data_IF_170514022159
#
_entry.id   IF_170514022159
#
_cell.length_a   1.000
_cell.length_b   1.000
_cell.length_c   1.000
_cell.angle_alpha   90.00
_cell.angle_beta   90.00
_cell.angle_gamma   90.00
#
_symmetry.space_group_name_H-M   'P 1'
#
loop_
_entity.id
_entity.type
_entity.pdbx_description
1 polymer ?
#
# COMPACT_ATOMS: atom_id res chain seq x y z
N UNK A 1 -30.42 4.64 -3.73
CA UNK A 1 -29.28 4.98 -2.90
C UNK A 1 -28.01 5.87 -3.77
N UNK A 2 -27.80 6.57 -3.63
CA UNK A 2 -26.77 7.50 -5.22
C UNK A 2 -25.13 6.60 -4.20
N UNK A 3 -24.25 6.75 -4.90
CA UNK A 3 -22.89 6.52 -4.23
C UNK A 3 -22.24 7.64 -4.88
N UNK A 4 -21.01 8.08 -4.43
CA UNK A 4 -20.56 8.69 -5.28
C UNK A 4 -18.76 8.03 -5.24
N UNK A 5 -17.68 8.13 -6.05
CA UNK A 5 -16.54 7.56 -5.74
C UNK A 5 -15.94 9.18 -5.96
N UNK A 6 -14.54 9.40 -4.79
CA UNK A 6 -13.81 10.82 -5.15
C UNK A 6 -12.68 9.92 -5.12
N UNK A 7 -11.62 10.67 -6.42
CA UNK A 7 -10.05 10.84 -6.42
C UNK A 7 -9.63 11.24 -4.64
N UNK A 8 -8.48 10.59 -4.84
CA UNK A 8 -6.99 11.22 -4.05
C UNK A 8 -7.08 12.79 -3.88
N UNK A 9 -6.78 14.05 -3.06
CA UNK A 9 -6.28 15.04 -3.57
C UNK A 9 -5.16 15.10 -4.60
N UNK A 10 -4.43 14.30 -4.72
CA UNK A 10 -3.30 13.79 -5.42
C UNK A 10 -3.55 13.79 -7.24
N UNK A 11 -5.35 13.53 -7.23
CA UNK A 11 -5.96 12.71 -7.98
C UNK A 11 -5.73 11.39 -9.05
N UNK A 12 -4.43 10.76 -8.14
CA UNK A 12 -3.79 9.35 -8.82
C UNK A 12 -4.37 7.63 -8.30
N UNK A 13 -5.43 8.03 -7.13
CA UNK A 13 -6.00 6.84 -6.55
C UNK A 13 -7.24 6.89 -6.64
N UNK A 14 -8.05 5.86 -7.27
CA UNK A 14 -9.21 5.86 -7.01
C UNK A 14 -10.34 4.52 -6.23
N UNK A 15 -10.66 4.91 -5.46
CA UNK A 15 -11.23 3.70 -4.35
C UNK A 15 -12.59 2.68 -4.99
N UNK A 16 -12.42 2.89 -6.44
CA UNK A 16 -13.07 1.79 -6.81
C UNK A 16 -12.64 1.34 -8.31
N UNK A 17 -12.62 0.09 -8.71
CA UNK A 17 -13.04 -0.62 -10.56
C UNK A 17 -13.34 -0.35 -11.03
N UNK A 18 -13.68 -0.45 -12.36
CA UNK A 18 -14.77 -0.75 -13.32
C UNK A 18 -15.41 -1.76 -13.24
N UNK A 19 -14.78 -2.95 -12.80
CA UNK A 19 -15.76 -4.44 -13.05
C UNK A 19 -16.44 -4.25 -11.21
N UNK A 20 -15.98 -3.09 -10.52
CA UNK A 20 -16.61 -4.07 -9.59
C UNK A 20 -17.75 -3.04 -9.54
N UNK A 21 -18.30 -1.97 -10.29
CA UNK A 21 -19.27 -1.21 -10.29
C UNK A 21 -20.21 -2.20 -11.15
N UNK A 22 -20.10 -2.62 -11.97
CA UNK A 22 -20.73 -3.62 -13.01
C UNK A 22 -21.92 -4.63 -11.92
N UNK A 23 -21.06 -5.31 -11.08
CA UNK A 23 -21.14 -6.28 -10.22
C UNK A 23 -22.88 -6.03 -9.63
N UNK A 24 -22.96 -4.29 -9.26
CA UNK A 24 -23.98 -4.00 -8.18
C UNK A 24 -25.00 -2.90 -9.32
N UNK A 25 -26.28 -3.10 -8.72
CA UNK A 25 -27.29 -2.24 -9.68
C UNK A 25 -27.77 -0.60 -8.54
N UNK A 26 -26.49 -0.23 -8.26
CA UNK A 26 -26.34 1.11 -7.69
C UNK A 26 -26.04 1.99 -8.51
N UNK A 27 -26.66 3.02 -7.83
CA UNK A 27 -27.08 4.87 -9.07
C UNK A 27 -25.52 5.34 -8.68
N UNK A 28 -24.58 4.98 -9.59
CA UNK A 28 -23.04 5.23 -9.12
C UNK A 28 -22.51 6.64 -10.16
N UNK A 29 -21.88 7.45 -8.91
CA UNK A 29 -21.54 8.84 -9.52
C UNK A 29 -19.74 8.58 -9.37
N UNK A 30 -19.12 9.18 -10.17
CA UNK A 30 -17.76 9.39 -10.78
C UNK A 30 -17.80 10.68 -10.66
N UNK A 31 -16.59 11.22 -9.62
CA UNK A 31 -15.81 12.21 -10.19
C UNK A 31 -15.09 11.92 -11.74
N UNK A 32 -14.76 13.21 -12.21
CA UNK A 32 -14.41 13.45 -13.41
C UNK A 32 -13.11 12.56 -13.88
N UNK A 33 -12.57 12.88 -12.74
CA UNK A 33 -10.48 12.42 -13.12
C UNK A 33 -10.80 11.19 -13.15
N UNK A 34 -11.95 10.89 -12.18
CA UNK A 34 -11.73 9.13 -12.25
C UNK A 34 -11.68 8.60 -13.58
N UNK A 35 -12.96 8.68 -14.60
CA UNK A 35 -12.90 8.48 -15.95
C UNK A 35 -11.52 8.60 -16.94
N UNK A 36 -10.74 9.70 -16.70
CA UNK A 36 -10.00 10.10 -17.46
C UNK A 36 -8.81 9.21 -17.26
N UNK A 37 -8.41 8.87 -15.42
CA UNK A 37 -7.82 8.10 -15.65
C UNK A 37 -7.86 6.54 -15.67
N UNK A 38 -8.50 6.16 -15.71
CA UNK A 38 -8.69 4.70 -15.90
C UNK A 38 -9.72 4.40 -17.05
N UNK A 39 -9.72 5.42 -18.00
CA UNK A 39 -9.85 4.61 -19.10
C UNK A 39 -11.46 4.45 -19.30
N UNK A 40 -12.27 4.92 -18.25
CA UNK A 40 -13.80 4.60 -18.55
C UNK A 40 -14.66 5.18 -19.52
N UNK A 41 -14.05 5.84 -20.75
CA UNK A 41 -14.72 5.94 -21.93
C UNK A 41 -14.52 4.65 -22.99
N UNK A 42 -14.07 3.56 -22.81
CA UNK A 42 -14.18 2.84 -23.69
C UNK A 42 -15.34 1.21 -23.25
N UNK A 43 -15.31 1.52 -21.69
CA UNK A 43 -16.08 1.22 -20.63
C UNK A 43 -17.80 0.76 -21.01
N UNK A 44 -18.04 -0.18 -21.43
CA UNK A 44 -19.85 -0.54 -21.30
C UNK A 44 -20.98 0.17 -19.94
N UNK A 45 -19.79 1.03 -19.42
CA UNK A 45 -20.50 1.73 -18.35
C UNK A 45 -21.77 2.61 -18.50
N UNK A 46 -22.57 2.95 -19.32
CA UNK A 46 -23.83 3.69 -20.11
C UNK A 46 -24.64 3.76 -18.61
N UNK A 47 -24.22 3.71 -17.64
CA UNK A 47 -25.36 3.78 -16.54
C UNK A 47 -24.21 4.80 -15.12
N UNK A 48 -23.19 4.74 -15.71
CA UNK A 48 -22.39 5.53 -14.02
C UNK A 48 -22.62 7.40 -14.92
N UNK A 49 -22.73 8.17 -13.62
CA UNK A 49 -23.19 9.99 -14.04
C UNK A 49 -21.72 10.91 -13.57
N UNK A 50 -21.41 11.27 -14.06
CA UNK A 50 -20.15 12.34 -13.29
C UNK A 50 -21.33 13.06 -12.03
N UNK A 51 -20.59 13.15 -11.05
CA UNK A 51 -20.55 13.84 -9.90
C UNK A 51 -20.94 15.46 -10.22
N UNK A 52 -22.20 15.66 -9.70
CA UNK A 52 -22.69 17.01 -10.21
C UNK A 52 -22.68 17.82 -9.11
N UNK A 53 -23.07 17.10 -8.09
CA UNK A 53 -23.61 17.86 -6.58
C UNK A 53 -23.07 17.10 -5.66
N UNK A 54 -22.56 17.14 -4.37
CA UNK A 54 -22.11 16.34 -3.25
C UNK A 54 -23.54 16.21 -2.77
N UNK A 55 -23.90 17.02 -2.37
CA UNK A 55 -25.19 17.35 -1.45
C UNK A 55 -25.98 16.29 -1.98
N UNK A 56 -26.09 15.71 -3.32
CA UNK A 56 -26.89 14.43 -3.41
C UNK A 56 -26.68 13.59 -3.19
N UNK A 57 -25.63 12.97 -2.92
CA UNK A 57 -24.55 11.33 -2.49
C UNK A 57 -25.24 11.44 -1.22
N UNK A 58 -25.30 9.83 -0.87
CA UNK A 58 -26.26 9.45 0.26
C UNK A 58 -25.12 8.41 0.49
N UNK A 59 -23.79 7.87 0.24
CA UNK A 59 -22.50 7.79 0.20
C UNK A 59 -21.67 8.02 -0.12
N UNK A 60 -20.25 8.22 -0.02
CA UNK A 60 -19.14 8.99 -0.39
C UNK A 60 -18.11 7.92 -0.35
N UNK A 61 -17.05 7.44 -1.19
CA UNK A 61 -16.10 6.90 -1.04
C UNK A 61 -15.17 7.92 -1.63
N UNK A 62 -13.99 7.36 -0.59
CA UNK A 62 -12.38 7.68 -1.38
C UNK A 62 -11.04 7.25 -0.61
N UNK A 63 -10.23 7.30 -0.82
CA UNK A 63 -9.22 6.49 -0.64
C UNK A 63 -9.01 6.63 1.11
N UNK A 64 -8.11 8.08 1.25
CA UNK A 64 -7.16 8.45 2.33
C UNK A 64 -7.70 9.79 2.42
N UNK A 65 -6.95 10.34 1.41
CA UNK A 65 -6.95 11.82 1.56
C UNK A 65 -8.61 12.52 0.95
N UNK A 66 -9.16 13.37 1.57
CA UNK A 66 -10.64 14.37 1.65
C UNK A 66 -9.87 15.77 2.06
N UNK A 67 -10.26 16.77 1.04
CA UNK A 67 -10.29 18.12 1.45
C UNK A 67 -11.38 18.51 1.97
N UNK A 68 -11.05 18.95 3.23
CA UNK A 68 -12.49 20.01 4.23
C UNK A 68 -13.18 20.60 3.53
N UNK A 69 -12.90 21.14 2.37
CA UNK A 69 -14.13 21.86 1.53
C UNK A 69 -15.00 20.74 1.11
N UNK A 70 -14.45 19.79 0.86
CA UNK A 70 -15.70 18.45 0.05
C UNK A 70 -16.49 17.94 1.08
N UNK A 71 -15.62 18.00 2.67
CA UNK A 71 -16.20 17.10 3.48
C UNK A 71 -17.60 18.28 4.15
N UNK A 72 -17.47 19.29 3.61
CA UNK A 72 -18.51 20.52 4.30
C UNK A 72 -19.94 20.09 3.64
N UNK A 73 -19.37 19.95 2.23
CA UNK A 73 -20.48 19.46 0.99
C UNK A 73 -21.41 18.37 0.80
N UNK A 74 -20.56 17.39 1.74
CA UNK A 74 -21.10 16.31 1.80
C UNK A 74 -22.51 16.33 2.10
N UNK A 75 -23.98 15.84 1.66
CA UNK A 75 -25.39 15.42 2.08
C UNK A 75 -25.23 15.34 3.91
N UNK A 76 -26.19 15.84 4.70
CA UNK A 76 -26.59 15.39 5.50
C UNK A 76 -27.17 14.47 6.14
N UNK A 77 -26.35 13.90 7.03
CA UNK A 77 -26.11 12.57 7.22
C UNK A 77 -25.58 11.27 6.38
N UNK A 78 -24.56 11.71 5.71
CA UNK A 78 -24.03 11.06 4.60
C UNK A 78 -23.40 10.05 5.15
N UNK A 79 -22.89 9.11 4.47
CA UNK A 79 -22.09 8.08 4.63
C UNK A 79 -20.91 8.42 4.12
N UNK A 80 -19.49 8.24 4.84
CA UNK A 80 -17.91 8.40 4.22
C UNK A 80 -17.50 7.29 4.30
N UNK A 81 -16.40 7.05 3.79
CA UNK A 81 -15.80 5.45 3.35
C UNK A 81 -14.93 5.55 2.61
N UNK A 82 -13.81 5.29 3.78
CA UNK A 82 -12.35 5.51 3.10
C UNK A 82 -11.50 4.68 4.48
N UNK A 83 -10.09 5.12 3.55
CA UNK A 83 -8.53 4.40 5.21
C UNK A 83 -8.45 5.68 5.63
N UNK A 84 -9.17 6.11 6.67
CA UNK A 84 -8.94 7.50 8.06
C UNK A 84 -8.28 6.76 9.11
N UNK A 85 -7.00 7.32 9.01
CA UNK A 85 -6.52 6.84 10.62
C UNK A 85 -7.58 7.94 11.71
N UNK A 86 -7.06 7.47 13.41
CA UNK A 86 -8.23 7.92 14.39
C UNK A 86 -7.80 9.73 14.38
N UNK A 87 -7.12 10.63 13.38
CA UNK A 87 -6.95 11.71 13.89
C UNK A 87 -7.99 12.20 12.36
N UNK A 88 -7.76 11.70 11.84
CA UNK A 88 -8.27 12.31 10.35
C UNK A 88 -10.02 11.92 10.55
N UNK A 89 -10.52 10.85 11.37
CA UNK A 89 -11.89 10.89 11.46
C UNK A 89 -12.41 11.74 12.79
N UNK A 90 -11.67 12.19 13.79
CA UNK A 90 -11.70 13.39 14.82
C UNK A 90 -11.93 14.41 13.88
N UNK A 91 -10.98 14.87 13.03
CA UNK A 91 -11.15 16.05 11.80
C UNK A 91 -12.16 16.06 11.23
N UNK A 92 -12.66 15.47 10.53
CA UNK A 92 -14.08 14.67 9.89
C UNK A 92 -15.12 15.02 10.64
N UNK A 93 -15.25 14.32 12.34
CA UNK A 93 -16.13 14.67 13.24
C UNK A 93 -16.25 16.06 13.67
N UNK A 94 -14.92 17.03 13.70
CA UNK A 94 -15.01 17.94 14.65
C UNK A 94 -15.52 18.93 13.06
N UNK A 95 -15.95 18.54 11.90
CA UNK A 95 -16.32 19.75 10.65
C UNK A 95 -17.32 19.37 10.06
N UNK A 96 -17.97 17.88 10.56
CA UNK A 96 -19.79 17.41 10.23
C UNK A 96 -19.54 16.08 11.18
N UNK A 97 -20.24 16.48 12.28
CA UNK A 97 -20.52 15.61 13.16
C UNK A 97 -21.43 14.49 13.07
N UNK A 98 -22.55 15.18 12.33
CA UNK A 98 -23.56 14.65 11.36
C UNK A 98 -23.36 13.10 10.37
N UNK A 99 -22.23 13.39 9.39
CA UNK A 99 -21.66 12.23 8.58
C UNK A 99 -21.12 10.87 9.63
N UNK A 100 -21.74 10.41 8.95
CA UNK A 100 -21.35 8.62 9.69
C UNK A 100 -19.73 8.39 8.88
N UNK A 101 -19.20 8.35 9.27
CA UNK A 101 -17.25 7.94 9.14
C UNK A 101 -16.93 6.21 9.27
N UNK A 102 -17.33 5.62 8.32
CA UNK A 102 -16.48 4.08 8.29
C UNK A 102 -15.06 3.84 7.55
N UNK A 103 -14.54 3.59 8.30
CA UNK A 103 -12.49 3.56 8.10
C UNK A 103 -12.77 2.36 8.18
N UNK A 104 -11.38 1.77 7.10
CA UNK A 104 -10.92 0.17 6.69
C UNK A 104 -9.61 0.26 7.92
N UNK A 105 -9.26 1.57 8.16
CA UNK A 105 -8.22 1.39 9.08
C UNK A 105 -8.70 0.59 10.36
N UNK A 106 -10.00 0.95 10.98
CA UNK A 106 -10.40 0.50 12.14
C UNK A 106 -11.04 -1.05 11.83
N UNK A 107 -10.82 -1.92 11.02
CA UNK A 107 -11.36 -3.27 10.53
C UNK A 107 -10.27 -4.26 11.55
N UNK A 108 -11.25 -4.65 12.26
CA UNK A 108 -9.95 -5.86 12.74
C UNK A 108 -9.34 -7.21 12.00
N UNK A 109 -8.58 -7.17 12.18
CA UNK A 109 -6.90 -8.01 11.58
C UNK A 109 -7.69 -9.30 12.16
N UNK A 110 -8.86 -10.07 11.82
CA UNK A 110 -9.67 -11.24 11.70
C UNK A 110 -9.41 -11.61 10.51
N UNK A 111 -9.43 -13.26 10.41
CA UNK A 111 -9.63 -13.71 9.35
C UNK A 111 -10.99 -13.94 8.46
N UNK A 112 -12.22 -13.71 9.09
CA UNK A 112 -13.48 -13.21 8.81
C UNK A 112 -13.09 -11.94 7.93
N UNK A 113 -12.04 -10.85 8.28
CA UNK A 113 -12.34 -9.64 7.53
C UNK A 113 -11.08 -8.89 6.66
N UNK A 114 -10.43 -10.13 6.16
CA UNK A 114 -9.51 -10.19 5.46
C UNK A 114 -9.76 -10.28 3.95
N UNK A 115 -11.10 -10.31 3.38
CA UNK A 115 -11.62 -9.82 2.31
C UNK A 115 -11.55 -8.31 2.37
N UNK A 116 -11.59 -7.75 3.00
CA UNK A 116 -12.29 -5.81 3.72
C UNK A 116 -11.30 -4.97 4.08
N UNK A 117 -10.09 -6.20 4.03
CA UNK A 117 -8.31 -5.81 4.20
C UNK A 117 -7.69 -4.77 2.91
N UNK A 118 -8.47 -3.47 3.11
CA UNK A 118 -8.06 -2.70 2.21
C UNK A 118 -6.14 -2.09 2.45
N UNK A 119 -5.56 -1.76 3.84
CA UNK A 119 -4.70 -1.82 3.94
C UNK A 119 -3.59 -3.16 3.48
N UNK A 120 -3.66 -4.16 3.74
CA UNK A 120 -2.74 -5.08 3.09
C UNK A 120 -2.77 -4.84 1.99
N UNK A 121 -3.96 -4.48 0.68
CA UNK A 121 -3.99 -4.55 -0.21
C UNK A 121 -3.05 -3.60 -0.79
N UNK A 122 -3.57 -2.71 -0.41
CA UNK A 122 -2.37 -1.36 -0.50
C UNK A 122 -0.64 -1.49 0.11
N UNK A 123 -0.53 -2.49 0.89
CA UNK A 123 0.64 -2.48 1.41
C UNK A 123 1.11 -3.81 0.02
N UNK A 124 0.82 -4.56 -0.21
CA UNK A 124 0.71 -5.46 -1.71
C UNK A 124 1.52 -4.37 -2.74
N UNK A 125 0.67 -3.67 -2.77
CA UNK A 125 1.15 -3.02 -4.34
C UNK A 125 1.97 -1.70 -4.16
N UNK A 126 1.92 -1.15 -2.54
CA UNK A 126 3.53 -0.59 -2.39
C UNK A 126 4.61 -1.11 -2.33
N UNK A 127 4.79 -2.18 -1.96
CA UNK A 127 6.20 -3.30 -2.28
C UNK A 127 6.24 -3.42 -3.85
N UNK A 128 5.32 -3.79 -4.41
CA UNK A 128 5.63 -3.85 -5.90
C UNK A 128 5.88 -2.70 -6.12
N UNK A 129 5.86 -1.57 -6.26
CA UNK A 129 5.93 0.00 -7.16
C UNK A 129 7.12 0.30 -6.17
N UNK A 130 7.32 -0.21 -5.01
CA UNK A 130 8.67 0.42 -4.35
C UNK A 130 10.15 -0.55 -5.18
N UNK A 131 10.01 -1.70 -5.67
CA UNK A 131 10.80 -2.44 -6.35
C UNK A 131 11.35 -1.53 -7.83
N UNK A 132 10.16 -1.47 -8.48
CA UNK A 132 10.06 -1.27 -9.67
C UNK A 132 10.23 0.76 -9.76
N UNK A 133 10.25 0.91 -8.63
CA UNK A 133 11.09 2.42 -8.27
C UNK A 133 12.94 2.61 -8.40
N UNK A 134 13.05 1.50 -7.39
CA UNK A 134 14.30 1.26 -7.17
C UNK A 134 14.78 1.21 -8.19
N UNK A 135 14.55 -0.10 -9.29
CA UNK A 135 14.72 -0.82 -10.12
C UNK A 135 15.56 0.60 -11.49
N UNK A 136 14.41 1.57 -11.38
CA UNK A 136 14.28 2.91 -12.28
C UNK A 136 15.59 3.80 -11.79
N UNK A 137 15.78 3.95 -10.31
CA UNK A 137 16.86 4.99 -9.57
C UNK A 137 18.35 4.30 -9.78
N UNK A 138 18.34 3.07 -9.88
CA UNK A 138 19.87 2.48 -9.77
C UNK A 138 20.35 2.47 -11.00
N UNK A 139 21.77 2.66 -10.81
CA UNK A 139 22.51 2.54 -12.25
C UNK A 139 22.81 1.05 -12.98
N UNK A 140 22.49 0.05 -11.43
CA UNK A 140 22.86 -1.33 -11.97
C UNK A 140 21.64 -1.90 -12.79
N UNK A 141 22.09 -2.58 -13.46
CA UNK A 141 21.54 -3.89 -14.02
C UNK A 141 20.58 -4.88 -12.80
N UNK A 142 19.04 -5.10 -12.99
CA UNK A 142 18.64 -5.91 -11.93
C UNK A 142 19.38 -7.75 -11.66
N UNK A 143 18.88 -7.84 -13.43
CA UNK A 143 18.87 -9.69 -13.47
C UNK A 143 20.47 -9.65 -14.25
N UNK A 144 21.14 -10.90 -13.80
CA UNK A 144 22.16 -11.08 -14.44
C UNK A 144 22.21 -10.88 -15.91
N UNK A 145 22.85 -9.98 -16.77
CA UNK A 145 22.56 -10.01 -18.35
C UNK A 145 24.10 -10.69 -18.13
N UNK A 146 24.48 -11.67 -19.95
CA UNK A 146 25.06 -12.87 -20.63
C UNK A 146 25.36 -11.90 -21.73
N UNK A 147 26.73 -11.39 -22.38
CA UNK A 147 26.60 -10.74 -23.44
C UNK A 147 27.88 -11.71 -24.06
N UNK A 148 28.42 -11.35 -25.26
CA UNK A 148 29.65 -11.81 -25.93
C UNK A 148 30.77 -11.20 -24.84
N UNK A 149 31.02 -10.09 -24.93
CA UNK A 149 31.59 -9.21 -23.61
C UNK A 149 32.29 -9.78 -22.37
N UNK A 150 30.94 -10.70 -21.86
CA UNK A 150 31.37 -10.64 -20.62
C UNK A 150 29.76 -11.36 -19.92
N UNK A 151 29.89 -10.95 -18.62
CA UNK A 151 28.55 -11.25 -17.56
C UNK A 151 28.46 -10.12 -17.25
N UNK A 152 27.31 -9.59 -16.58
CA UNK A 152 27.14 -8.53 -15.58
C UNK A 152 26.64 -9.34 -14.28
N UNK A 153 26.85 -9.30 -13.51
CA UNK A 153 26.10 -9.42 -12.34
C UNK A 153 24.85 -9.07 -11.77
N UNK A 154 24.02 -10.18 -11.34
CA UNK A 154 22.62 -9.30 -10.99
C UNK A 154 22.91 -8.37 -9.60
N UNK A 155 22.05 -7.55 -9.84
CA UNK A 155 21.96 -6.56 -8.47
C UNK A 155 21.99 -7.19 -6.87
N UNK A 156 22.33 -6.69 -6.13
CA UNK A 156 22.06 -7.24 -4.73
C UNK A 156 20.78 -6.14 -3.79
N UNK A 157 19.93 -6.35 -3.75
CA UNK A 157 18.57 -6.00 -3.01
C UNK A 157 18.58 -6.31 -1.37
N UNK A 158 18.68 -5.49 -0.33
CA UNK A 158 18.19 -5.55 0.89
C UNK A 158 16.49 -5.02 1.36
N UNK A 159 15.72 -5.89 1.61
CA UNK A 159 14.37 -5.21 2.38
C UNK A 159 14.03 -5.37 3.28
N UNK A 160 14.53 -3.88 3.94
CA UNK A 160 13.67 -3.77 5.69
C UNK A 160 12.69 -3.92 5.86
N UNK A 161 12.16 -4.55 6.69
CA UNK A 161 10.74 -4.90 7.24
C UNK A 161 10.24 -5.92 6.12
N UNK A 162 10.17 -7.13 6.64
CA UNK A 162 8.96 -8.53 6.29
C UNK A 162 7.47 -8.35 6.37
N UNK A 163 7.33 -7.62 6.61
CA UNK A 163 5.68 -7.46 6.34
C UNK A 163 5.10 -7.59 4.93
N UNK A 164 3.70 -7.40 4.65
CA UNK A 164 2.94 -7.42 3.40
C UNK A 164 3.83 -6.35 2.12
N UNK A 165 3.68 -5.62 2.51
CA UNK A 165 5.02 -5.02 1.67
C UNK A 165 6.47 -5.15 1.55
N UNK A 166 6.91 -5.77 2.19
CA UNK A 166 8.30 -6.33 2.46
C UNK A 166 8.39 -7.81 1.17
N UNK A 167 7.20 -8.78 1.42
CA UNK A 167 7.20 -9.46 1.33
C UNK A 167 6.88 -9.57 -0.17
N UNK A 168 6.25 -9.03 -0.47
CA UNK A 168 5.93 -8.50 -1.98
C UNK A 168 6.80 -8.13 -2.83
N UNK A 169 8.20 -6.80 -1.98
CA UNK A 169 9.11 -6.97 -2.54
C UNK A 169 10.33 -7.12 -2.62
N UNK A 170 10.01 -8.42 -1.83
CA UNK A 170 11.26 -10.06 -2.03
C UNK A 170 10.86 -10.38 -3.60
N UNK A 171 9.53 -10.88 -3.45
CA UNK A 171 9.04 -11.11 -4.33
C UNK A 171 9.19 -11.08 -5.86
N UNK A 172 8.88 -9.74 -5.81
CA UNK A 172 9.56 -8.71 -6.86
C UNK A 172 10.55 -8.74 -7.98
N UNK A 173 11.65 -7.97 -6.91
CA UNK A 173 12.56 -8.07 -6.69
C UNK A 173 13.44 -9.12 -7.50
N UNK A 174 12.69 -10.73 -6.73
CA UNK A 174 13.30 -12.18 -7.34
C UNK A 174 13.40 -12.37 -9.01
N UNK A 175 11.55 -11.64 -9.08
CA UNK A 175 11.59 -11.90 -10.50
C UNK A 175 11.56 -10.85 -11.34
N UNK A 176 12.43 -10.17 -10.81
CA UNK A 176 13.53 -8.87 -11.27
C UNK A 176 14.70 -9.82 -11.99
N UNK A 177 14.80 -11.16 -11.04
CA UNK A 177 16.30 -11.76 -11.05
C UNK A 177 17.60 -11.22 -10.03
N UNK A 178 17.07 -10.34 -9.19
CA UNK A 178 18.08 -9.61 -8.20
C UNK A 178 17.95 -10.90 -7.16
N UNK A 179 19.26 -10.52 -6.70
CA UNK A 179 19.81 -11.51 -5.21
C UNK A 179 19.45 -10.82 -4.22
N UNK A 180 18.50 -10.64 -3.40
CA UNK A 180 17.78 -10.85 -2.55
C UNK A 180 18.16 -11.01 -0.90
N UNK A 181 17.96 -10.25 -0.38
CA UNK A 181 18.33 -10.35 1.43
C UNK A 181 16.98 -9.98 1.71
N UNK A 182 16.67 -9.95 3.05
CA UNK A 182 16.03 -9.10 3.68
C UNK A 182 15.79 -9.27 5.44
N UNK A 183 15.93 -8.20 5.78
CA UNK A 183 15.76 -8.59 7.65
C UNK A 183 14.58 -7.86 8.05
N UNK A 184 13.99 -8.77 9.38
CA UNK A 184 12.58 -8.12 9.81
C UNK A 184 13.12 -8.49 11.59
N UNK A 185 12.78 -7.81 12.54
CA UNK A 185 12.78 -8.04 14.10
C UNK A 185 12.26 -9.00 14.26
N UNK A 186 11.48 -9.51 13.83
CA UNK A 186 10.80 -10.78 13.98
C UNK A 186 11.65 -12.29 13.54
N UNK A 187 11.51 -12.71 14.37
CA UNK A 187 12.72 -14.10 13.97
C UNK A 187 11.56 -15.02 12.82
N UNK A 188 10.42 -15.10 13.00
CA UNK A 188 9.22 -15.95 12.41
C UNK A 188 9.17 -15.57 10.64
N UNK A 189 9.67 -13.89 10.77
CA UNK A 189 9.63 -14.01 8.83
C UNK A 189 10.94 -14.43 8.54
N UNK A 190 11.72 -15.22 9.39
CA UNK A 190 12.57 -16.08 8.48
C UNK A 190 12.37 -17.11 7.55
N UNK A 191 11.22 -18.45 7.99
CA UNK A 191 10.66 -18.93 7.57
C UNK A 191 10.15 -18.44 5.98
N UNK A 192 9.60 -17.15 5.86
CA UNK A 192 8.39 -16.70 4.73
C UNK A 192 9.79 -16.04 4.19
N UNK A 193 10.90 -15.24 3.97
CA UNK A 193 11.69 -14.70 3.32
C UNK A 193 12.27 -15.98 2.57
N UNK A 194 12.74 -17.11 3.19
CA UNK A 194 13.86 -18.23 2.71
C UNK A 194 12.28 -19.02 2.03
N UNK A 195 11.24 -18.90 2.32
CA UNK A 195 10.23 -19.57 1.38
C UNK A 195 10.05 -18.93 0.17
N UNK A 196 10.22 -17.80 -0.44
CA UNK A 196 10.39 -16.63 -1.38
C UNK A 196 11.56 -16.74 -1.83
N UNK A 197 12.83 -17.33 -1.65
CA UNK A 197 14.29 -17.72 -2.32
C UNK A 197 15.02 -16.53 -2.18
N UNK A 198 14.42 -15.58 -0.66
CA UNK A 198 15.29 -14.80 -0.68
C UNK A 198 16.22 -15.22 0.88
N UNK A 199 17.48 -14.51 1.23
CA UNK A 199 18.50 -14.63 2.21
C UNK A 199 18.02 -14.23 3.37
N UNK A 200 17.48 -14.55 4.51
CA UNK A 200 16.98 -13.61 6.55
C UNK A 200 18.87 -12.66 6.66
N UNK A 201 18.74 -11.98 7.02
CA UNK A 201 20.17 -11.37 7.44
C UNK A 201 19.22 -11.13 9.19
N UNK A 202 20.29 -12.33 9.82
CA UNK A 202 20.21 -11.96 11.35
C UNK A 202 21.31 -11.21 11.92
N UNK A 203 20.12 -9.84 12.35
CA UNK A 203 20.95 -8.85 13.88
C UNK A 203 20.66 -10.04 14.74
N UNK A 204 22.36 -10.11 15.54
CA UNK A 204 21.83 -10.56 17.31
C UNK A 204 21.42 -9.49 17.76
N UNK A 205 19.93 -10.33 18.09
CA UNK A 205 19.22 -9.44 18.89
C UNK A 205 18.80 -10.54 19.54
N UNK A 206 18.48 -10.41 20.93
CA UNK A 206 17.64 -10.60 21.72
C UNK A 206 15.92 -10.70 21.68
N UNK A 207 15.25 -10.86 19.85
CA UNK A 207 14.19 -10.55 19.97
C UNK A 207 12.98 -11.44 20.28
N UNK A 208 11.64 -10.84 20.71
CA UNK A 208 10.72 -11.54 21.60
C UNK A 208 9.65 -12.52 20.31
N UNK A 209 9.70 -13.52 20.23
CA UNK A 209 8.59 -14.23 19.77
C UNK A 209 7.28 -13.62 19.39
N UNK A 210 6.83 -12.69 18.89
CA UNK A 210 5.92 -12.17 18.62
C UNK A 210 5.69 -11.91 17.02
N UNK A 211 4.25 -12.05 16.97
CA UNK A 211 3.91 -12.29 15.30
C UNK A 211 3.59 -10.71 14.96
N UNK A 212 3.53 -9.87 15.78
CA UNK A 212 3.41 -8.14 15.29
C UNK A 212 4.59 -7.54 15.93
N UNK A 213 5.27 -6.87 15.57
CA UNK A 213 6.15 -5.54 15.64
C UNK A 213 5.90 -5.37 16.58
N UNK A 214 7.12 -5.12 17.84
CA UNK A 214 6.50 -4.67 19.06
C UNK A 214 7.57 -3.30 19.20
N UNK A 215 7.53 -1.81 19.70
CA UNK A 215 8.26 -0.95 19.78
C UNK A 215 9.74 -1.91 20.37
N UNK A 216 10.99 -1.10 19.97
CA UNK A 216 12.15 -1.83 20.23
C UNK A 216 12.52 -0.76 21.04
N UNK A 217 13.19 -0.78 22.08
CA UNK A 217 14.23 -0.03 22.76
C UNK A 217 15.16 0.89 22.18
N UNK A 218 15.11 2.06 22.63
CA UNK A 218 16.16 3.04 21.74
C UNK A 218 17.97 2.39 21.73
N UNK A 219 18.02 1.38 22.27
CA UNK A 219 19.78 0.97 22.80
C UNK A 219 19.33 -0.42 21.39
N UNK A 220 18.56 -1.09 21.54
CA UNK A 220 18.52 -2.10 20.67
C UNK A 220 17.94 -2.02 18.94
N UNK A 221 17.84 -0.39 19.04
CA UNK A 221 17.36 0.03 17.58
C UNK A 221 19.24 0.49 17.44
N UNK A 222 19.80 0.81 18.10
CA UNK A 222 21.06 1.26 17.86
C UNK A 222 22.18 0.01 17.12
N UNK A 223 22.07 -0.99 18.16
CA UNK A 223 22.80 -2.35 18.00
C UNK A 223 22.02 -2.76 16.47
N UNK A 224 20.83 -2.54 16.14
CA UNK A 224 20.49 -3.41 15.13
C UNK A 224 21.14 -2.56 14.00
N UNK A 225 20.88 -1.22 13.96
CA UNK A 225 21.21 -0.78 12.94
C UNK A 225 22.81 -0.59 12.56
N UNK A 226 23.70 -0.66 13.70
CA UNK A 226 25.07 -1.33 13.76
C UNK A 226 25.28 -2.73 12.93
N UNK A 227 24.43 -3.23 13.30
CA UNK A 227 24.75 -4.71 12.53
C UNK A 227 24.00 -4.50 11.21
N UNK A 228 23.68 -4.46 10.68
CA UNK A 228 22.95 -3.67 9.16
C UNK A 228 23.56 -3.50 8.98
N UNK A 229 24.35 -2.21 8.86
CA UNK A 229 25.45 -1.05 8.64
C UNK A 229 26.29 -1.83 8.05
N UNK A 230 27.36 -2.78 8.91
CA UNK A 230 28.12 -3.76 8.87
C UNK A 230 27.48 -4.91 7.69
N UNK A 231 26.49 -5.34 7.41
CA UNK A 231 26.42 -6.30 6.39
C UNK A 231 26.22 -5.21 4.92
N UNK A 232 25.68 -4.45 5.21
CA UNK A 232 25.44 -3.95 3.88
C UNK A 232 26.42 -3.30 3.41
N UNK A 233 27.81 -2.51 4.55
CA UNK A 233 28.75 -2.26 3.58
C UNK A 233 29.52 -3.68 2.84
N UNK A 234 29.53 -5.36 3.79
CA UNK A 234 30.28 -6.27 3.08
C UNK A 234 29.52 -6.54 1.94
N UNK A 235 28.24 -6.67 1.90
CA UNK A 235 27.67 -6.74 0.57
C UNK A 235 26.93 -5.98 -0.70
N UNK A 236 27.36 -4.33 -0.09
CA UNK A 236 27.57 -3.59 -1.34
C UNK A 236 26.03 -3.77 -1.90
N UNK A 237 25.15 -3.27 -0.75
CA UNK A 237 23.85 -3.92 -1.28
C UNK A 237 23.05 -2.31 -1.65
N UNK A 238 21.83 -2.25 -2.59
CA UNK A 238 20.90 -1.24 -2.55
C UNK A 238 20.06 -0.97 -1.72
N UNK A 239 19.68 -0.39 -1.24
CA UNK A 239 18.53 -0.12 0.07
C UNK A 239 17.19 0.33 -1.07
N UNK A 240 16.01 -0.71 -0.70
CA UNK A 240 15.07 -0.16 -0.65
C UNK A 240 14.09 0.12 0.55
#
# INVERSE_FOLDING_TARGET
MKIGFLTDVDGYRAPVHPESIEKYSFDVHLEKNIFDYLNYADSSLSSVKNISNLTDLDIVACVENIQDKTIKELKEGAVLIGIFDFDKIKEIKSLRPDVKVLSFFKLPRISRAQNLDALSSQANLLGYASVLRAAKETSDVVPMMTTAAGNIQPSKVLILGVGVAGLQAIATAKRLGARVWAFDIRKEAKDQVESLGAKFVEASTEAQDSVYAQEVSEEENQKIQEALKKQVIDLSLIHI
#
